data_IF_793453008587
#
_entry.id   IF_793453008587
#
_cell.length_a   1.000
_cell.length_b   1.000
_cell.length_c   1.000
_cell.angle_alpha   90.00
_cell.angle_beta   90.00
_cell.angle_gamma   90.00
#
_symmetry.space_group_name_H-M   'P 1'
#
loop_
_entity.id
_entity.type
_entity.pdbx_description
1 polymer ?
#
# COMPACT_ATOMS: atom_id res chain seq x y z
N UNK A 1 -21.06 -12.85 3.03
CA UNK A 1 -20.03 -13.25 2.24
C UNK A 1 -19.74 -11.84 1.53
N UNK A 2 -18.85 -11.39 1.78
CA UNK A 2 -18.11 -10.13 1.11
C UNK A 2 -17.49 -10.07 -0.18
N UNK A 3 -18.46 -9.80 -0.98
CA UNK A 3 -17.79 -9.80 -2.41
C UNK A 3 -16.86 -8.84 -2.69
N UNK A 4 -15.72 -9.00 -2.84
CA UNK A 4 -14.87 -8.03 -3.29
C UNK A 4 -15.20 -7.60 -4.46
N UNK A 5 -15.04 -6.06 -5.12
CA UNK A 5 -14.93 -5.90 -6.46
C UNK A 5 -13.52 -6.24 -7.18
N UNK A 6 -14.13 -6.85 -7.99
CA UNK A 6 -12.79 -7.27 -9.51
C UNK A 6 -12.12 -6.05 -9.27
N UNK A 7 -10.91 -6.52 -8.75
CA UNK A 7 -10.00 -5.15 -9.16
C UNK A 7 -9.77 -5.54 -10.82
N UNK A 8 -10.05 -4.37 -11.67
CA UNK A 8 -9.85 -4.00 -12.95
C UNK A 8 -8.42 -4.32 -13.42
N UNK A 9 -7.68 -5.45 -13.43
CA UNK A 9 -6.80 -5.97 -14.56
C UNK A 9 -7.29 -5.79 -15.58
N UNK A 10 -6.78 -4.85 -16.41
CA UNK A 10 -7.12 -5.31 -18.25
C UNK A 10 -6.37 -6.57 -18.41
N UNK A 11 -7.63 -7.70 -18.80
CA UNK A 11 -7.49 -9.08 -19.06
C UNK A 11 -5.94 -8.80 -19.27
N UNK A 12 -4.98 -9.64 -18.53
CA UNK A 12 -3.69 -10.47 -19.28
C UNK A 12 -4.24 -11.35 -20.19
N UNK A 13 -3.23 -12.27 -21.27
CA UNK A 13 -3.49 -13.34 -21.85
C UNK A 13 -3.55 -14.34 -20.96
N UNK A 14 -4.54 -14.91 -20.88
CA UNK A 14 -4.66 -16.08 -20.38
C UNK A 14 -3.24 -16.88 -20.07
N UNK A 15 -2.54 -16.82 -19.04
CA UNK A 15 -1.28 -17.33 -18.49
C UNK A 15 -1.21 -18.52 -18.17
N UNK A 16 0.17 -19.21 -18.47
CA UNK A 16 -0.27 -21.08 -18.98
C UNK A 16 -0.06 -21.05 -17.47
N UNK A 17 -0.95 -22.32 -16.70
CA UNK A 17 -1.13 -23.02 -15.80
C UNK A 17 0.26 -22.74 -14.94
N UNK A 18 0.33 -22.69 -13.96
CA UNK A 18 1.83 -22.28 -12.36
C UNK A 18 1.78 -23.75 -11.59
N UNK A 19 2.29 -24.98 -11.27
CA UNK A 19 2.32 -25.62 -10.32
C UNK A 19 3.83 -25.11 -9.64
N UNK A 20 3.21 -24.95 -8.26
CA UNK A 20 4.14 -24.88 -7.52
C UNK A 20 4.54 -25.72 -6.55
N UNK A 21 5.41 -26.69 -6.63
CA UNK A 21 5.72 -28.18 -5.86
C UNK A 21 6.79 -28.12 -5.25
N UNK A 22 6.60 -28.81 -4.30
CA UNK A 22 7.75 -29.21 -2.85
C UNK A 22 7.71 -27.52 -2.30
N UNK A 23 7.05 -27.35 -1.72
CA UNK A 23 6.75 -26.32 -0.88
C UNK A 23 5.78 -26.66 0.67
N UNK A 24 6.49 -26.00 1.68
CA UNK A 24 5.41 -26.05 2.61
C UNK A 24 4.52 -24.63 3.51
N UNK A 25 3.21 -24.88 3.28
CA UNK A 25 2.38 -23.40 3.48
C UNK A 25 2.48 -22.97 4.64
N UNK A 26 2.64 -22.02 4.58
CA UNK A 26 3.26 -21.34 6.16
C UNK A 26 4.23 -21.57 6.86
N UNK A 27 4.97 -22.71 5.97
CA UNK A 27 6.57 -23.80 7.03
C UNK A 27 5.60 -24.68 8.14
N UNK A 28 4.23 -24.86 8.13
CA UNK A 28 3.74 -26.22 8.82
C UNK A 28 3.46 -27.35 7.72
N UNK A 29 3.50 -28.39 8.31
CA UNK A 29 3.15 -29.85 7.88
C UNK A 29 4.16 -30.16 6.63
N UNK A 30 4.20 -31.28 5.66
CA UNK A 30 4.62 -32.02 4.39
C UNK A 30 4.81 -30.99 3.53
N UNK A 31 5.57 -31.15 2.80
CA UNK A 31 5.77 -30.33 1.92
C UNK A 31 4.50 -31.04 0.60
N UNK A 32 3.88 -30.11 -0.14
CA UNK A 32 2.74 -30.21 -0.95
C UNK A 32 3.17 -29.18 -2.30
N UNK A 33 1.93 -28.97 -3.07
CA UNK A 33 2.21 -28.57 -4.19
C UNK A 33 0.72 -27.69 -4.47
N UNK A 34 0.86 -26.60 -5.42
CA UNK A 34 0.33 -25.93 -5.51
C UNK A 34 -0.32 -25.21 -6.83
N UNK A 35 -1.43 -25.59 -7.46
CA UNK A 35 -1.85 -24.74 -8.84
C UNK A 35 -2.43 -24.14 -8.77
N UNK A 36 -2.29 -23.02 -9.94
CA UNK A 36 -2.48 -21.76 -10.47
C UNK A 36 -2.94 -21.54 -12.06
N UNK A 37 -4.28 -21.25 -11.63
CA UNK A 37 -5.19 -21.30 -13.02
C UNK A 37 -6.12 -20.13 -12.77
N UNK A 38 -5.82 -19.43 -14.38
CA UNK A 38 -6.82 -18.26 -14.37
C UNK A 38 -6.35 -17.12 -13.50
N UNK A 39 -5.07 -16.67 -13.06
CA UNK A 39 -5.02 -16.43 -11.60
C UNK A 39 -5.51 -16.11 -10.16
N UNK A 40 -5.81 -17.62 -9.85
CA UNK A 40 -6.50 -18.04 -8.31
C UNK A 40 -5.58 -19.41 -8.24
N UNK A 41 -5.78 -19.29 -7.36
CA UNK A 41 -5.19 -21.35 -6.26
C UNK A 41 -6.53 -21.94 -6.80
N UNK A 42 -6.54 -22.91 -7.56
CA UNK A 42 -7.18 -23.39 -8.48
C UNK A 42 -7.28 -25.15 -7.06
N UNK A 43 -6.16 -25.47 -7.07
CA UNK A 43 -5.83 -26.52 -6.32
C UNK A 43 -4.62 -26.83 -5.13
N UNK A 44 -4.81 -27.83 -4.05
CA UNK A 44 -3.94 -27.83 -3.07
C UNK A 44 -3.84 -29.34 -2.98
N UNK A 45 -2.34 -29.65 -3.29
CA UNK A 45 -2.38 -31.30 -3.01
C UNK A 45 -0.88 -31.83 -3.50
N UNK A 46 -0.53 -33.25 -3.06
CA UNK A 46 0.61 -34.01 -3.49
C UNK A 46 0.65 -33.73 -4.94
N UNK A 47 -0.07 -34.29 -5.93
CA UNK A 47 -0.28 -34.54 -7.33
C UNK A 47 -0.93 -33.63 -8.30
N UNK A 48 -0.63 -32.27 -7.84
CA UNK A 48 -1.48 -31.95 -8.73
C UNK A 48 -0.95 -31.29 -9.98
N UNK A 49 -1.57 -31.41 -11.45
CA UNK A 49 -0.66 -30.97 -12.63
C UNK A 49 -2.01 -30.45 -12.96
N UNK A 50 -1.31 -29.49 -14.40
CA UNK A 50 -1.82 -29.31 -14.91
C UNK A 50 -1.67 -29.13 -16.68
N UNK A 51 -1.91 -29.43 -17.41
CA UNK A 51 -0.96 -29.44 -19.15
C UNK A 51 -0.49 -28.39 -19.25
N UNK A 52 0.33 -28.04 -19.97
CA UNK A 52 1.12 -26.94 -20.54
C UNK A 52 1.37 -26.15 -18.90
N UNK A 53 1.22 -26.46 -18.15
CA UNK A 53 2.00 -26.24 -16.50
C UNK A 53 3.12 -25.48 -17.25
N UNK A 54 3.71 -24.29 -16.57
CA UNK A 54 5.15 -23.84 -16.01
C UNK A 54 5.37 -24.09 -14.57
N UNK A 55 6.41 -24.96 -14.36
CA UNK A 55 6.49 -25.74 -12.96
C UNK A 55 7.59 -25.08 -12.51
N UNK A 56 7.20 -24.32 -10.87
CA UNK A 56 8.84 -23.97 -9.97
C UNK A 56 8.52 -25.26 -8.58
N UNK A 57 9.86 -25.84 -8.82
CA UNK A 57 10.11 -26.59 -7.70
C UNK A 57 10.69 -25.47 -6.37
N UNK A 58 9.85 -25.65 -5.46
CA UNK A 58 9.99 -24.64 -4.25
C UNK A 58 11.08 -25.25 -3.45
N UNK A 59 11.90 -26.69 -3.22
CA UNK A 59 12.94 -27.16 -2.80
C UNK A 59 12.51 -27.27 -0.93
N UNK A 60 11.48 -27.43 -1.11
CA UNK A 60 11.06 -27.66 0.69
C UNK A 60 11.42 -26.29 1.76
N UNK A 61 10.88 -25.24 0.58
CA UNK A 61 10.83 -23.59 1.01
C UNK A 61 9.48 -23.36 1.60
N UNK A 62 9.37 -22.37 2.44
CA UNK A 62 7.78 -22.04 2.72
C UNK A 62 7.44 -21.04 1.99
N UNK A 63 5.93 -21.42 1.56
CA UNK A 63 4.74 -20.43 0.23
C UNK A 63 3.81 -19.61 0.96
N UNK A 64 4.09 -18.69 1.42
CA UNK A 64 3.36 -17.62 1.68
C UNK A 64 2.42 -16.49 0.69
N UNK A 65 1.26 -16.13 1.43
CA UNK A 65 1.09 -14.88 0.07
C UNK A 65 1.95 -13.95 0.42
N UNK A 66 2.04 -13.36 -0.84
CA UNK A 66 2.77 -12.23 -1.38
C UNK A 66 2.56 -11.23 -0.25
N UNK A 67 3.61 -10.36 0.35
CA UNK A 67 3.83 -9.34 1.41
C UNK A 67 2.89 -8.35 0.65
N UNK A 68 1.88 -7.41 1.47
CA UNK A 68 1.70 -6.10 1.30
C UNK A 68 2.00 -5.46 1.88
N UNK A 69 2.58 -3.71 1.19
CA UNK A 69 3.05 -2.91 2.13
C UNK A 69 2.28 -1.50 2.13
N UNK A 70 1.13 -0.81 3.12
CA UNK A 70 0.68 -0.14 2.79
C UNK A 70 0.58 1.41 3.10
N UNK A 71 2.10 1.34 3.25
CA UNK A 71 3.33 2.65 3.65
C UNK A 71 4.17 2.80 2.89
N UNK A 72 3.82 2.96 1.18
CA UNK A 72 5.27 3.32 0.75
C UNK A 72 5.92 5.01 -0.05
N UNK A 73 6.70 5.18 -0.52
CA UNK A 73 7.07 6.57 -1.05
C UNK A 73 7.27 5.84 -2.17
N UNK A 74 6.83 6.03 -3.33
CA UNK A 74 7.27 6.07 -5.00
C UNK A 74 7.66 7.59 -5.13
N UNK A 75 7.58 8.49 -4.97
CA UNK A 75 8.20 9.93 -5.00
C UNK A 75 7.55 10.25 -6.44
N UNK A 76 6.90 9.73 -7.24
CA UNK A 76 6.10 9.84 -8.41
C UNK A 76 4.39 10.39 -8.45
N UNK A 77 4.09 11.51 -8.88
CA UNK A 77 4.35 12.29 -9.36
C UNK A 77 5.65 13.35 -8.64
N UNK A 78 6.77 14.21 -9.33
CA UNK A 78 7.46 14.88 -9.05
C UNK A 78 8.59 15.52 -7.91
N UNK A 79 9.10 14.11 -8.11
CA UNK A 79 10.38 13.54 -7.68
C UNK A 79 10.97 12.41 -7.99
N UNK A 80 10.71 12.47 -9.47
CA UNK A 80 11.22 11.37 -10.16
C UNK A 80 13.10 11.16 -9.92
N UNK A 81 13.55 11.98 -9.24
CA UNK A 81 14.97 12.10 -9.37
C UNK A 81 14.86 11.17 -8.22
N UNK A 82 14.44 10.97 -7.20
CA UNK A 82 14.75 9.96 -6.11
C UNK A 82 14.32 8.48 -5.86
N UNK A 83 12.99 8.67 -6.43
CA UNK A 83 12.29 7.08 -6.77
C UNK A 83 11.44 7.01 -8.20
N UNK A 84 10.82 6.35 -8.44
CA UNK A 84 9.43 6.55 -9.72
C UNK A 84 9.01 5.08 -9.23
N UNK A 85 7.79 5.09 -10.14
CA UNK A 85 6.49 4.20 -9.39
C UNK A 85 7.99 2.63 -10.18
N UNK A 86 8.03 2.96 -11.32
CA UNK A 86 8.72 1.17 -11.89
C UNK A 86 10.06 1.15 -10.97
N UNK A 87 10.79 1.83 -10.29
CA UNK A 87 12.22 1.43 -9.80
C UNK A 87 11.70 1.06 -8.24
N UNK A 88 10.71 1.41 -7.79
CA UNK A 88 9.98 1.37 -6.18
C UNK A 88 9.50 0.06 -6.67
N UNK A 89 8.43 -0.01 -7.65
CA UNK A 89 7.74 -1.46 -7.83
C UNK A 89 8.91 -2.58 -7.94
N UNK A 90 9.90 -2.17 -8.72
CA UNK A 90 10.90 -3.73 -8.91
C UNK A 90 11.51 -4.03 -7.53
N UNK A 91 11.75 -3.22 -6.63
CA UNK A 91 12.21 -3.01 -5.24
C UNK A 91 10.80 -4.12 -3.81
N UNK A 92 9.87 -3.69 -4.44
CA UNK A 92 9.16 -4.30 -3.67
C UNK A 92 9.10 -5.72 -3.97
N UNK A 93 8.96 -6.04 -5.29
CA UNK A 93 8.53 -7.17 -5.92
C UNK A 93 10.11 -7.97 -5.85
N UNK A 94 11.29 -7.17 -5.27
CA UNK A 94 12.33 -8.29 -5.24
C UNK A 94 12.39 -8.77 -4.04
N UNK A 95 11.46 -7.75 -3.40
CA UNK A 95 11.25 -8.09 -1.21
C UNK A 95 9.99 -9.29 -1.44
N UNK A 96 9.68 -9.80 -2.21
CA UNK A 96 7.82 -10.36 -2.25
C UNK A 96 6.66 -9.73 -1.99
N UNK A 97 6.77 -8.68 -2.12
CA UNK A 97 5.81 -7.53 -1.89
C UNK A 97 4.94 -8.09 -3.09
N UNK A 98 3.93 -7.99 -3.34
CA UNK A 98 2.65 -8.20 -4.02
C UNK A 98 1.95 -7.31 -4.86
N UNK A 99 1.69 -6.38 -3.54
CA UNK A 99 0.97 -4.73 -3.70
C UNK A 99 2.07 -3.99 -2.60
N UNK A 100 1.51 -2.47 -3.03
CA UNK A 100 1.84 -1.10 -1.83
C UNK A 100 0.93 -0.46 -2.35
N UNK A 101 0.63 0.06 -1.38
CA UNK A 101 -0.09 1.52 -1.05
C UNK A 101 1.04 2.80 -1.21
N UNK A 102 0.91 3.71 -2.31
CA UNK A 102 1.94 4.90 -2.13
C UNK A 102 0.97 6.35 -1.92
N UNK A 103 1.97 6.78 -1.03
CA UNK A 103 1.75 7.73 0.09
C UNK A 103 1.12 9.35 -0.87
N UNK A 104 0.13 10.15 -0.56
CA UNK A 104 -0.07 11.01 -1.19
C UNK A 104 0.85 12.38 -1.57
N UNK A 105 1.87 12.20 -0.13
CA UNK A 105 2.58 13.30 -0.47
C UNK A 105 3.57 13.49 -1.51
N UNK A 106 2.82 13.40 -2.70
CA UNK A 106 3.59 13.47 -3.91
C UNK A 106 3.46 15.48 -4.74
N UNK A 107 4.01 15.32 -5.42
CA UNK A 107 3.69 17.28 -6.09
C UNK A 107 3.34 17.12 -7.96
N UNK A 108 2.34 17.20 -8.64
CA UNK A 108 1.45 17.50 -7.04
C UNK A 108 0.94 16.60 -6.05
N UNK A 109 -0.01 17.19 -4.92
CA UNK A 109 -0.36 16.09 -4.15
C UNK A 109 -1.45 14.99 -4.73
N UNK A 110 -1.59 13.89 -4.61
CA UNK A 110 -2.72 13.09 -4.82
C UNK A 110 -3.99 13.26 -4.15
N UNK A 111 -4.39 14.76 -4.07
CA UNK A 111 -5.72 15.61 -3.91
C UNK A 111 -7.03 15.07 -4.77
N UNK A 112 -6.72 15.01 -5.49
CA UNK A 112 -7.71 14.15 -6.49
C UNK A 112 -7.92 13.79 -7.77
N UNK A 113 -8.97 12.91 -8.39
CA UNK A 113 -9.32 11.50 -8.96
C UNK A 113 -8.21 11.66 -10.12
N UNK A 114 -8.10 13.04 -10.97
CA UNK A 114 -7.05 12.57 -12.07
C UNK A 114 -5.54 12.49 -11.83
N UNK A 115 -4.99 13.26 -10.14
CA UNK A 115 -3.74 12.83 -10.00
C UNK A 115 -3.74 11.18 -9.77
N UNK A 116 -4.37 10.56 -8.98
CA UNK A 116 -4.83 9.27 -8.41
C UNK A 116 -4.71 8.04 -9.96
N UNK A 117 -5.71 8.75 -10.89
CA UNK A 117 -5.65 7.81 -11.89
C UNK A 117 -4.24 7.83 -12.39
N UNK A 118 -3.86 9.44 -12.83
CA UNK A 118 -2.48 9.25 -13.86
C UNK A 118 -1.63 8.30 -12.93
N UNK A 119 -1.08 8.12 -11.25
CA UNK A 119 -0.18 7.20 -10.74
C UNK A 119 -0.79 5.63 -10.96
N UNK A 120 -2.11 5.52 -11.08
CA UNK A 120 -2.90 4.42 -11.08
C UNK A 120 -2.50 3.82 -12.70
N UNK A 121 -2.79 4.69 -13.65
CA UNK A 121 -2.37 4.17 -14.72
C UNK A 121 -0.72 4.21 -15.33
N UNK A 122 -0.35 4.73 -15.06
CA UNK A 122 1.28 4.50 -15.16
C UNK A 122 1.97 3.09 -14.33
N UNK A 123 1.13 2.61 -13.33
CA UNK A 123 1.24 1.38 -12.47
C UNK A 123 1.24 0.21 -13.55
N UNK A 124 -0.29 0.56 -14.15
CA UNK A 124 -0.43 -0.56 -14.72
C UNK A 124 0.79 -1.15 -15.91
N UNK A 125 1.09 0.07 -16.61
CA UNK A 125 2.20 -0.23 -17.55
C UNK A 125 2.83 -0.56 -17.18
N UNK A 126 4.07 0.20 -15.83
CA UNK A 126 5.53 -0.06 -15.58
C UNK A 126 5.81 -0.70 -14.39
N UNK A 127 4.70 -1.42 -13.30
CA UNK A 127 4.79 -1.28 -12.09
C UNK A 127 4.92 -3.20 -12.28
N UNK A 128 5.74 -3.65 -11.52
CA UNK A 128 5.66 -5.14 -11.19
C UNK A 128 5.07 -5.76 -9.98
N UNK A 129 4.64 -5.17 -9.57
CA UNK A 129 3.74 -5.17 -8.45
C UNK A 129 2.40 -4.73 -8.24
N UNK A 130 1.41 -4.90 -7.56
CA UNK A 130 -0.08 -3.69 -7.89
C UNK A 130 0.36 -2.51 -7.05
N UNK A 131 0.26 -1.47 -7.78
CA UNK A 131 0.44 -0.36 -6.76
C UNK A 131 -0.66 0.79 -6.49
N UNK A 132 -1.56 0.74 -5.68
CA UNK A 132 -2.25 1.80 -5.24
C UNK A 132 -1.97 3.04 -4.60
N UNK A 133 -2.81 4.06 -5.34
CA UNK A 133 -2.65 5.61 -5.31
C UNK A 133 -3.47 5.60 -3.48
N UNK A 134 -2.47 6.36 -2.97
CA UNK A 134 -3.57 6.80 -1.66
C UNK A 134 -4.03 8.05 -1.91
N UNK A 135 -4.83 8.43 -1.77
CA UNK A 135 -5.56 9.98 -1.67
C UNK A 135 -5.15 10.71 -0.43
N UNK A 136 -4.98 12.00 -0.47
CA UNK A 136 -4.93 12.67 0.93
C UNK A 136 -5.99 13.10 1.61
N UNK A 137 -6.26 13.09 2.94
CA UNK A 137 -7.41 13.28 3.46
C UNK A 137 -7.70 14.91 3.24
N UNK A 138 -6.60 15.91 3.16
CA UNK A 138 -7.29 17.00 2.74
C UNK A 138 -6.27 17.35 1.79
N UNK A 139 -7.13 19.04 1.12
CA UNK A 139 -6.35 19.67 0.44
C UNK A 139 -5.25 20.26 0.40
N UNK A 140 -4.05 19.66 -0.86
CA UNK A 140 -2.79 20.31 -0.33
C UNK A 140 -2.08 19.76 0.74
N UNK A 141 -2.94 18.74 1.42
CA UNK A 141 -2.13 18.03 2.88
C UNK A 141 -1.74 19.25 4.00
N UNK A 142 -3.34 20.36 3.77
CA UNK A 142 -2.87 21.55 4.77
C UNK A 142 -3.89 21.29 6.41
N UNK A 143 -4.47 20.63 6.15
CA UNK A 143 -5.11 20.25 6.91
C UNK A 143 -6.44 21.20 7.53
N UNK A 144 -6.81 22.04 6.54
CA UNK A 144 -7.93 22.96 6.35
C UNK A 144 -9.17 22.43 6.17
N UNK A 145 -9.36 21.90 4.59
CA UNK A 145 -10.56 20.94 3.83
C UNK A 145 -10.73 19.78 3.61
N UNK A 146 -11.26 18.78 3.79
CA UNK A 146 -11.66 17.77 3.49
C UNK A 146 -11.69 17.69 1.49
N UNK A 147 -10.97 16.36 0.97
CA UNK A 147 -10.73 16.14 -0.73
C UNK A 147 -12.13 15.50 -0.80
N UNK A 148 -12.05 15.19 -2.33
CA UNK A 148 -13.29 14.73 -2.30
C UNK A 148 -13.42 13.15 -2.25
N UNK A 149 -13.34 12.56 -1.28
CA UNK A 149 -12.66 11.14 -1.10
C UNK A 149 -14.14 10.08 -2.36
N UNK A 150 -15.27 10.28 -2.13
CA UNK A 150 -16.15 9.91 -3.27
C UNK A 150 -15.82 9.31 -4.80
N UNK A 151 -15.09 10.63 -5.07
CA UNK A 151 -14.98 11.23 -6.50
C UNK A 151 -13.64 10.14 -6.85
N UNK A 152 -12.55 10.26 -5.72
CA UNK A 152 -11.52 9.28 -5.53
C UNK A 152 -11.95 7.81 -5.77
N UNK A 153 -12.43 7.30 -4.35
CA UNK A 153 -13.13 6.29 -4.31
C UNK A 153 -14.11 5.57 -6.04
N UNK A 154 -14.66 6.26 -6.48
CA UNK A 154 -15.22 5.89 -7.65
C UNK A 154 -14.71 5.99 -9.02
N UNK A 155 -13.66 6.24 -8.87
CA UNK A 155 -12.58 7.13 -9.86
C UNK A 155 -11.80 5.48 -10.52
N UNK A 156 -10.76 5.61 -11.56
CA UNK A 156 -10.97 4.36 -12.04
C UNK A 156 -9.53 4.00 -11.43
N UNK A 157 -9.00 4.61 -10.66
CA UNK A 157 -7.86 4.51 -9.51
C UNK A 157 -8.58 3.55 -8.36
N UNK A 158 -9.71 3.84 -8.21
CA UNK A 158 -10.62 3.16 -6.81
C UNK A 158 -10.02 3.21 -5.43
N UNK A 159 -9.68 4.49 -5.19
CA UNK A 159 -9.02 4.59 -4.15
C UNK A 159 -9.32 3.88 -3.18
N UNK A 160 -8.40 3.72 -1.83
CA UNK A 160 -9.46 2.95 -0.80
C UNK A 160 -8.71 3.69 0.80
N UNK A 161 -7.81 3.99 0.51
CA UNK A 161 -7.12 4.69 1.66
C UNK A 161 -6.54 6.07 1.57
N UNK A 162 -6.42 6.99 2.59
CA UNK A 162 -6.65 8.74 2.72
C UNK A 162 -5.54 8.48 3.90
N UNK A 163 -4.62 9.25 3.52
CA UNK A 163 -3.48 10.00 4.80
C UNK A 163 -3.23 11.46 4.07
N UNK A 164 -2.74 12.02 5.23
CA UNK A 164 -1.87 13.23 5.12
C UNK A 164 -0.99 12.85 5.57
N UNK A 165 0.29 11.61 5.12
CA UNK A 165 0.91 11.17 5.65
C UNK A 165 2.45 12.57 5.51
N UNK A 166 3.48 12.48 6.70
CA UNK A 166 4.18 13.48 6.54
C UNK A 166 3.45 14.60 7.21
N UNK A 167 2.36 14.60 7.44
CA UNK A 167 1.48 15.41 7.79
C UNK A 167 0.45 15.10 8.95
N UNK A 168 0.18 15.83 10.11
CA UNK A 168 -0.92 15.44 11.08
C UNK A 168 -2.25 16.13 10.80
N UNK A 169 -3.48 15.56 10.79
CA UNK A 169 -4.58 16.61 10.57
C UNK A 169 -4.83 16.87 11.50
N UNK A 170 -4.48 18.37 12.32
CA UNK A 170 -4.33 19.09 13.70
C UNK A 170 -5.59 19.15 14.34
N UNK A 171 -6.69 19.35 13.43
CA UNK A 171 -8.35 19.98 13.71
C UNK A 171 -9.05 18.15 13.74
N UNK A 172 -8.84 18.12 15.41
CA UNK A 172 -10.12 16.83 15.74
C UNK A 172 -11.47 16.70 15.19
N UNK A 173 -11.64 18.05 15.14
CA UNK A 173 -13.48 18.10 14.48
C UNK A 173 -13.19 17.93 12.61
N UNK A 174 -12.28 18.28 12.28
CA UNK A 174 -11.85 18.17 10.58
C UNK A 174 -11.67 16.71 10.45
N UNK A 175 -11.15 15.89 11.25
CA UNK A 175 -10.74 14.52 11.12
C UNK A 175 -12.37 13.44 11.52
N UNK A 176 -12.90 14.16 12.24
CA UNK A 176 -14.24 13.62 12.95
C UNK A 176 -15.02 13.41 11.54
N UNK A 177 -15.09 14.48 10.98
CA UNK A 177 -15.35 14.91 9.24
C UNK A 177 -15.34 14.11 8.58
N UNK A 178 -13.80 14.06 8.75
CA UNK A 178 -13.32 12.76 7.87
C UNK A 178 -13.73 11.35 7.98
N UNK A 179 -13.70 11.12 9.11
CA UNK A 179 -14.27 9.55 9.49
C UNK A 179 -15.70 9.57 9.15
N UNK A 180 -16.47 10.29 9.80
CA UNK A 180 -17.56 10.35 9.24
C UNK A 180 -17.94 10.22 7.73
N UNK A 181 -17.79 11.24 7.07
CA UNK A 181 -17.41 11.00 5.57
C UNK A 181 -16.97 9.13 4.66
N UNK A 182 -15.79 9.24 5.20
CA UNK A 182 -15.31 7.83 5.08
C UNK A 182 -15.97 6.23 5.36
N UNK A 183 -16.79 6.74 6.31
CA UNK A 183 -17.63 5.56 7.18
C UNK A 183 -18.80 5.12 5.64
N UNK A 184 -19.13 5.72 4.85
CA UNK A 184 -20.06 5.26 3.74
C UNK A 184 -19.53 4.90 2.87
N UNK A 185 -18.17 4.63 2.56
CA UNK A 185 -17.47 4.35 1.28
C UNK A 185 -17.05 3.18 1.08
N UNK A 186 -16.28 2.58 1.67
CA UNK A 186 -15.89 1.62 3.01
C UNK A 186 -13.92 2.10 2.44
N UNK A 187 -14.01 2.98 2.73
CA UNK A 187 -12.51 3.41 2.41
C UNK A 187 -11.67 3.62 3.72
N UNK A 188 -10.53 3.19 3.89
CA UNK A 188 -9.39 3.44 5.37
C UNK A 188 -9.12 5.04 5.15
N UNK A 189 -8.80 5.79 6.56
CA UNK A 189 -8.13 6.69 7.02
C UNK A 189 -7.06 6.19 7.34
N UNK A 190 -5.67 6.67 7.61
CA UNK A 190 -4.69 6.74 8.15
C UNK A 190 -3.58 7.95 8.45
N UNK A 191 -3.69 8.06 9.87
CA UNK A 191 -3.17 9.40 10.26
C UNK A 191 -1.74 8.91 10.37
N UNK A 192 -1.18 10.26 10.12
CA UNK A 192 -0.07 10.60 10.54
C UNK A 192 0.76 11.21 12.11
N UNK A 193 0.62 10.42 13.04
CA UNK A 193 -0.07 10.75 14.38
C UNK A 193 0.62 11.46 15.04
N UNK A 194 0.98 13.19 15.22
CA UNK A 194 1.68 14.18 15.24
C UNK A 194 1.12 15.09 15.60
N UNK A 195 1.67 15.02 17.01
CA UNK A 195 0.92 16.66 17.67
C UNK A 195 2.22 17.48 16.99
N UNK A 196 2.30 18.50 15.89
CA UNK A 196 3.36 19.20 15.60
C UNK A 196 3.59 20.48 16.58
N UNK A 197 2.66 20.92 16.94
CA UNK A 197 3.29 21.85 18.58
C UNK A 197 4.23 21.23 19.54
N UNK A 198 4.43 19.96 19.89
CA UNK A 198 5.37 19.46 20.53
C UNK A 198 6.26 18.91 19.86
N UNK A 199 6.55 18.77 18.74
CA UNK A 199 7.41 17.52 17.75
C UNK A 199 8.72 18.93 17.01
N UNK A 200 8.17 20.21 17.05
CA UNK A 200 8.87 21.36 16.14
C UNK A 200 10.31 21.28 16.98
N UNK A 201 11.18 21.15 15.69
CA UNK A 201 12.61 20.65 16.60
C UNK A 201 13.36 19.70 17.07
N UNK A 202 12.25 19.34 17.19
CA UNK A 202 13.11 17.31 17.82
C UNK A 202 13.97 16.58 16.78
N UNK A 203 14.89 16.05 16.94
CA UNK A 203 15.46 15.24 16.26
C UNK A 203 15.82 13.69 16.76
N UNK A 204 15.16 13.49 18.32
CA UNK A 204 15.33 12.15 17.91
C UNK A 204 13.73 11.87 19.31
N UNK A 205 13.53 10.37 19.32
CA UNK A 205 12.56 9.79 20.08
C UNK A 205 13.14 10.83 21.71
N UNK A 206 12.40 11.65 22.68
CA UNK A 206 12.62 11.68 24.06
C UNK A 206 12.77 10.58 24.43
N UNK A 207 13.81 10.40 25.68
CA UNK A 207 14.60 9.33 26.58
C UNK A 207 16.36 9.63 26.74
N UNK A 208 16.23 8.19 27.35
CA UNK A 208 17.98 8.59 28.13
C UNK A 208 19.24 8.91 26.77
N UNK A 209 18.98 8.32 25.95
CA UNK A 209 19.64 8.44 24.51
C UNK A 209 19.87 9.76 23.97
N UNK A 210 18.59 10.68 24.07
CA UNK A 210 18.42 11.84 23.19
C UNK A 210 19.42 12.95 24.64
N UNK A 211 18.28 12.64 25.98
CA UNK A 211 18.95 13.46 26.61
C UNK A 211 21.08 12.96 27.06
N UNK A 212 21.16 12.22 26.99
CA UNK A 212 23.14 12.07 26.93
C UNK A 212 23.54 12.85 26.40
N UNK A 213 22.54 13.09 24.70
CA UNK A 213 23.63 13.68 23.58
C UNK A 213 22.93 14.70 23.56
N UNK A 214 21.99 15.61 24.32
CA UNK A 214 21.88 16.34 24.00
C UNK A 214 20.73 17.23 22.94
N UNK A 215 20.21 16.38 22.58
CA UNK A 215 19.09 16.40 21.41
C UNK A 215 17.58 16.84 22.07
N UNK A 216 16.86 17.73 21.22
CA UNK A 216 15.76 18.18 21.91
C UNK A 216 14.94 16.59 21.48
N UNK A 217 14.45 16.14 22.16
CA UNK A 217 13.64 14.82 22.64
C UNK A 217 11.93 15.29 21.53
N UNK A 218 11.65 14.06 21.19
CA UNK A 218 10.19 13.92 20.39
C UNK A 218 9.85 13.56 21.34
N UNK A 219 8.33 14.17 22.17
CA UNK A 219 7.50 13.48 23.56
C UNK A 219 6.57 12.19 22.65
N UNK A 220 6.86 11.04 23.12
CA UNK A 220 5.93 10.39 22.78
C UNK A 220 4.63 10.44 22.73
N UNK A 221 3.63 11.47 23.74
CA UNK A 221 2.57 11.83 23.78
C UNK A 221 1.97 12.80 22.65
N UNK A 222 3.06 12.93 21.69
CA UNK A 222 3.11 13.94 20.71
C UNK A 222 2.51 12.75 19.59
N UNK A 223 2.31 11.17 19.80
CA UNK A 223 2.08 10.39 18.83
C UNK A 223 0.78 10.36 19.53
N UNK A 224 0.09 9.89 21.02
CA UNK A 224 -0.79 9.13 21.57
C UNK A 224 -2.33 10.65 21.64
N UNK A 225 -1.60 12.05 20.97
CA UNK A 225 -2.56 13.40 21.96
C UNK A 225 -3.62 13.55 20.43
#
# INVERSE_FOLDING_TARGET
>A
MTTYPETGRLSAPAESPLVIKNVRLYGEGEPTSVLVKDGVISAIGGDVAAQDAKVIDGEGNVLLPGLVDMHVHLREPGREDTETIETGSKAAAKGGFTAVFTMANTNPVTDQPIIAESVWAKSQALALCDVHPVGSITKGLEGKTLTEFGMMARSDAKVRMFSDDGKCVQDPQLMRRALEYAKGMDVLLAQHAEDDRMTGGASAHEGETAAKLGLRGWPRVAEES
#
